data_IF_882779799866
#
_entry.id   IF_882779799866
#
_cell.length_a   1.000
_cell.length_b   1.000
_cell.length_c   1.000
_cell.angle_alpha   90.00
_cell.angle_beta   90.00
_cell.angle_gamma   90.00
#
_symmetry.space_group_name_H-M   'P 1'
#
loop_
_entity.id
_entity.type
_entity.pdbx_description
1 polymer ?
#
# COMPACT_ATOMS: atom_id res chain seq x y z
N UNK A 1 37.82 68.42 47.97
CA UNK A 1 36.73 68.76 46.77
C UNK A 1 36.38 67.28 46.20
N UNK A 2 34.90 67.11 46.39
CA UNK A 2 34.93 65.94 47.06
C UNK A 2 33.22 65.89 46.14
N UNK A 3 33.31 65.52 45.34
CA UNK A 3 32.08 64.97 44.31
C UNK A 3 31.51 63.78 44.90
N UNK A 4 30.53 63.54 45.66
CA UNK A 4 29.68 62.21 45.41
C UNK A 4 29.03 62.08 44.34
N UNK A 5 28.80 60.80 43.93
CA UNK A 5 28.17 60.14 43.17
C UNK A 5 26.79 59.44 43.27
N UNK A 6 25.69 59.83 43.45
CA UNK A 6 24.63 59.09 44.10
C UNK A 6 24.25 58.06 42.99
N UNK A 7 24.14 56.85 42.97
CA UNK A 7 23.59 55.64 42.36
C UNK A 7 22.09 55.47 42.47
N UNK A 8 21.42 55.72 41.52
CA UNK A 8 20.03 55.38 41.36
C UNK A 8 19.87 54.02 41.07
N UNK A 9 19.08 52.80 42.18
CA UNK A 9 18.83 51.93 41.70
C UNK A 9 17.37 51.93 40.97
N UNK A 10 17.33 51.63 39.90
CA UNK A 10 15.84 51.30 39.32
C UNK A 10 15.78 49.88 39.33
N UNK A 11 14.39 49.57 39.87
CA UNK A 11 13.98 48.38 40.29
C UNK A 11 12.69 48.56 39.02
N UNK A 12 13.14 47.04 38.24
CA UNK A 12 12.28 46.61 37.05
C UNK A 12 11.38 45.55 37.52
N UNK A 13 10.02 46.04 38.03
CA UNK A 13 9.29 45.06 38.19
C UNK A 13 8.36 44.03 36.74
N UNK A 14 9.08 43.05 36.65
CA UNK A 14 9.02 42.24 35.78
C UNK A 14 7.14 41.52 35.76
N UNK A 15 6.32 42.04 35.37
CA UNK A 15 5.03 41.60 35.54
C UNK A 15 5.01 40.32 34.09
N UNK A 16 4.50 38.96 34.96
CA UNK A 16 4.98 37.85 34.13
C UNK A 16 3.55 37.57 33.62
N UNK A 17 2.95 37.58 32.72
CA UNK A 17 1.36 37.74 31.88
C UNK A 17 1.42 35.98 31.70
N UNK A 18 0.81 35.28 32.77
CA UNK A 18 0.11 33.70 32.71
C UNK A 18 -1.01 33.85 31.52
N UNK A 19 -0.67 33.69 30.02
CA UNK A 19 -1.53 33.39 29.05
C UNK A 19 -2.09 32.10 29.55
N UNK A 20 -2.96 31.78 30.19
CA UNK A 20 -4.38 30.26 30.44
C UNK A 20 -4.81 30.76 29.01
N UNK A 21 -4.17 29.67 27.82
CA UNK A 21 -4.56 29.00 27.06
C UNK A 21 -5.93 27.92 27.48
N UNK A 22 -7.23 28.40 26.63
CA UNK A 22 -8.26 27.15 27.43
C UNK A 22 -7.67 26.06 26.85
N UNK A 23 -7.61 25.03 27.18
CA UNK A 23 -7.70 23.43 26.61
C UNK A 23 -8.69 23.23 26.22
N UNK A 24 -9.15 23.05 24.88
CA UNK A 24 -9.82 22.96 24.00
C UNK A 24 -10.10 21.23 24.23
N UNK A 25 -11.60 20.78 24.78
CA UNK A 25 -11.69 19.40 24.99
C UNK A 25 -11.25 18.59 24.35
N UNK A 26 -10.35 17.60 24.82
CA UNK A 26 -9.85 16.36 24.53
C UNK A 26 -10.56 15.49 23.93
N UNK A 27 -10.37 15.42 22.50
CA UNK A 27 -10.88 14.64 21.65
C UNK A 27 -11.26 13.20 22.04
N UNK A 28 -12.33 12.35 22.85
CA UNK A 28 -12.29 11.27 22.99
C UNK A 28 -11.17 10.46 22.79
N UNK A 29 -10.51 9.55 22.61
CA UNK A 29 -9.41 8.58 22.43
C UNK A 29 -10.52 7.83 21.44
N UNK A 30 -10.99 7.73 21.01
CA UNK A 30 -11.72 6.76 19.97
C UNK A 30 -10.81 5.65 19.90
N UNK A 31 -11.14 4.56 20.31
CA UNK A 31 -10.59 3.25 20.65
C UNK A 31 -10.18 2.94 18.78
N UNK A 32 -8.93 2.61 18.64
CA UNK A 32 -8.61 2.28 17.57
C UNK A 32 -8.91 0.42 17.07
N UNK A 33 -9.44 0.26 15.94
CA UNK A 33 -9.60 -1.23 15.54
C UNK A 33 -9.11 -1.89 15.54
N UNK A 34 -9.67 -3.50 16.04
CA UNK A 34 -8.55 -4.46 16.19
C UNK A 34 -7.79 -4.68 14.70
N UNK A 35 -6.64 -4.79 14.64
CA UNK A 35 -5.98 -5.23 13.56
C UNK A 35 -5.90 -6.81 12.95
N UNK A 36 -6.61 -8.03 14.16
CA UNK A 36 -6.69 -8.79 13.74
C UNK A 36 -8.23 -9.16 12.79
N UNK A 37 -9.06 -8.08 13.00
CA UNK A 37 -10.11 -8.57 12.42
C UNK A 37 -10.29 -7.58 11.26
N UNK A 38 -11.77 -7.62 10.21
CA UNK A 38 -11.54 -6.43 9.81
C UNK A 38 -12.23 -5.37 9.72
N UNK A 39 -11.88 -4.06 9.73
CA UNK A 39 -12.16 -2.77 10.25
C UNK A 39 -13.64 -2.40 9.91
N UNK A 40 -14.30 -1.33 10.50
CA UNK A 40 -15.98 -1.12 11.09
C UNK A 40 -16.48 -0.83 9.73
N UNK A 41 -15.64 -0.25 8.70
CA UNK A 41 -16.53 -0.01 7.54
C UNK A 41 -16.81 -0.95 6.42
N UNK A 42 -17.89 -0.89 5.94
CA UNK A 42 -17.89 -1.58 4.49
C UNK A 42 -17.15 -1.25 3.83
N UNK A 43 -16.70 -1.82 2.45
CA UNK A 43 -15.82 -1.33 1.08
C UNK A 43 -16.29 -1.11 -0.05
N UNK A 44 -15.98 -0.05 -0.03
CA UNK A 44 -16.44 0.30 -2.03
C UNK A 44 -15.22 -0.13 -2.74
N UNK A 45 -15.50 -0.14 -4.42
CA UNK A 45 -14.77 -0.23 -5.46
C UNK A 45 -15.22 0.47 -6.34
N UNK A 46 -13.81 1.20 -7.09
CA UNK A 46 -15.03 1.71 -8.55
C UNK A 46 -13.54 1.89 -9.40
N UNK A 47 -13.52 1.85 -10.72
CA UNK A 47 -12.63 1.77 -11.53
C UNK A 47 -12.43 3.03 -12.69
N UNK A 48 -12.08 3.55 -12.66
CA UNK A 48 -11.24 4.79 -13.66
C UNK A 48 -10.34 4.69 -14.52
N UNK A 49 -10.19 5.56 -15.85
CA UNK A 49 -9.61 5.46 -16.69
C UNK A 49 -8.83 7.21 -16.65
N UNK A 50 -7.69 7.41 -15.96
CA UNK A 50 -6.73 8.17 -15.83
C UNK A 50 -5.69 8.58 -17.24
N UNK A 51 -5.68 10.01 -17.58
CA UNK A 51 -5.14 10.12 -19.02
C UNK A 51 -3.46 11.44 -18.65
N UNK A 52 -2.97 10.74 -18.64
CA UNK A 52 -1.87 11.92 -18.23
C UNK A 52 -1.45 12.32 -19.71
N UNK A 53 -2.27 13.80 -20.33
CA UNK A 53 -1.26 14.59 -21.17
C UNK A 53 -0.26 14.98 -21.56
N UNK A 54 0.96 15.19 -20.38
CA UNK A 54 1.87 15.27 -20.48
C UNK A 54 3.22 14.61 -20.72
N UNK A 55 2.60 13.00 -20.82
CA UNK A 55 3.65 11.92 -20.83
C UNK A 55 2.91 11.45 -22.46
N UNK A 56 4.20 11.47 -23.11
CA UNK A 56 3.29 10.06 -24.34
C UNK A 56 4.13 8.78 -24.09
N UNK A 57 2.84 7.69 -23.42
CA UNK A 57 3.35 6.06 -23.26
C UNK A 57 4.21 5.71 -24.55
N UNK A 58 5.46 4.90 -24.02
CA UNK A 58 6.38 4.67 -25.59
C UNK A 58 6.02 3.47 -26.13
N UNK A 59 4.79 2.67 -25.60
CA UNK A 59 4.45 1.67 -26.23
C UNK A 59 3.03 2.05 -26.99
N UNK A 60 2.31 2.70 -26.84
CA UNK A 60 0.49 3.00 -27.45
C UNK A 60 1.25 4.18 -28.31
N UNK A 61 2.28 4.88 -28.03
CA UNK A 61 2.63 6.34 -28.79
C UNK A 61 1.69 7.13 -28.65
N UNK A 62 0.61 6.88 -27.53
CA UNK A 62 -0.50 7.53 -27.23
C UNK A 62 -0.37 8.81 -25.81
N UNK A 63 -1.17 9.95 -25.55
CA UNK A 63 -1.07 10.03 -23.93
C UNK A 63 -0.79 9.00 -23.14
N UNK A 64 -0.15 8.68 -21.87
CA UNK A 64 -0.02 7.80 -20.90
C UNK A 64 -1.65 7.54 -20.65
N UNK A 65 -1.94 6.56 -20.58
CA UNK A 65 -3.32 6.28 -19.83
C UNK A 65 -3.07 4.85 -19.08
N UNK A 66 -4.07 5.32 -18.23
CA UNK A 66 -3.77 4.58 -16.44
C UNK A 66 -4.89 4.06 -16.03
N UNK A 67 -5.47 2.52 -16.83
CA UNK A 67 -6.85 1.98 -16.21
C UNK A 67 -6.72 1.95 -14.70
N UNK A 68 -7.65 2.11 -13.90
CA UNK A 68 -7.35 2.56 -12.12
C UNK A 68 -8.09 2.20 -11.35
N UNK A 69 -8.19 1.22 -10.86
CA UNK A 69 -9.04 0.84 -9.43
C UNK A 69 -8.71 1.45 -8.32
N UNK A 70 -9.72 1.80 -7.19
CA UNK A 70 -10.12 2.34 -5.92
C UNK A 70 -10.84 2.32 -5.14
N UNK A 71 -10.15 1.58 -3.77
CA UNK A 71 -10.58 0.77 -2.72
C UNK A 71 -10.99 2.42 -1.67
N UNK A 72 -12.36 1.98 -1.23
CA UNK A 72 -12.45 3.63 -0.10
C UNK A 72 -13.67 2.77 0.61
N UNK A 73 -13.27 3.49 1.95
CA UNK A 73 -14.34 2.73 3.09
C UNK A 73 -15.92 3.73 2.35
N UNK A 74 -17.39 2.64 2.13
CA UNK A 74 -18.23 3.00 2.18
C UNK A 74 -19.29 2.97 3.07
N UNK A 75 -20.35 3.79 2.55
CA UNK A 75 -21.68 4.20 3.48
C UNK A 75 -21.85 2.41 4.24
N UNK A 76 -23.16 2.72 5.06
CA UNK A 76 -23.54 1.37 5.79
C UNK A 76 -24.44 0.29 4.92
N UNK A 77 -24.86 1.12 3.92
CA UNK A 77 -25.98 0.93 2.62
C UNK A 77 -25.10 -0.49 2.13
N UNK A 78 -23.48 -0.19 1.75
CA UNK A 78 -22.87 -1.39 1.07
C UNK A 78 -22.92 -2.90 1.92
N UNK A 79 -23.19 -2.95 3.43
CA UNK A 79 -23.31 -4.25 3.69
C UNK A 79 -23.82 -4.77 3.00
N UNK A 80 -25.38 -5.02 2.91
CA UNK A 80 -26.26 -5.56 2.60
C UNK A 80 -26.26 -6.00 0.62
N UNK A 81 -25.59 -5.22 -0.11
CA UNK A 81 -25.40 -5.21 -1.33
C UNK A 81 -24.09 -6.41 -1.86
N UNK A 82 -24.47 -6.45 -3.32
CA UNK A 82 -23.51 -7.70 -3.67
C UNK A 82 -22.03 -7.66 -3.84
N UNK A 83 -21.64 -8.63 -3.69
CA UNK A 83 -20.18 -8.50 -3.51
C UNK A 83 -19.26 -7.96 -5.30
N UNK A 84 -18.17 -7.70 -5.01
CA UNK A 84 -17.68 -7.72 -6.70
C UNK A 84 -16.72 -8.95 -6.84
N UNK A 85 -17.02 -9.57 -7.98
CA UNK A 85 -16.29 -10.06 -8.97
C UNK A 85 -14.85 -9.92 -9.57
N UNK A 86 -14.36 -11.19 -9.44
CA UNK A 86 -13.13 -10.83 -10.62
C UNK A 86 -13.56 -10.57 -11.27
N UNK A 87 -14.26 -10.87 -12.43
CA UNK A 87 -14.93 -10.55 -13.79
C UNK A 87 -15.37 -9.07 -13.99
N UNK A 88 -15.40 -8.27 -12.71
CA UNK A 88 -15.99 -7.10 -12.73
C UNK A 88 -14.94 -5.83 -12.52
N UNK A 89 -13.61 -6.31 -12.58
CA UNK A 89 -12.42 -5.59 -12.53
C UNK A 89 -12.32 -5.86 -14.42
N UNK A 90 -12.52 -6.31 -15.09
CA UNK A 90 -12.56 -6.10 -16.37
C UNK A 90 -13.58 -5.44 -17.23
N UNK A 91 -12.88 -4.24 -17.69
CA UNK A 91 -13.59 -3.44 -18.59
C UNK A 91 -14.44 -4.06 -19.72
N UNK A 92 -16.08 -3.77 -19.98
CA UNK A 92 -16.25 -4.60 -21.07
C UNK A 92 -16.55 -6.23 -21.20
N UNK A 93 -16.20 -6.48 -19.48
CA UNK A 93 -16.20 -7.83 -19.23
C UNK A 93 -15.26 -9.07 -19.92
N UNK A 94 -15.41 -10.28 -19.83
CA UNK A 94 -14.86 -11.36 -20.28
C UNK A 94 -15.35 -11.64 -21.32
N UNK A 95 -14.43 -11.76 -22.62
CA UNK A 95 -14.47 -11.80 -24.15
C UNK A 95 -14.09 -13.64 -23.80
N UNK A 96 -14.57 -14.51 -25.10
CA UNK A 96 -13.77 -15.71 -25.37
C UNK A 96 -12.04 -15.59 -25.55
N UNK A 97 -11.81 -14.66 -25.85
CA UNK A 97 -9.97 -14.82 -26.17
C UNK A 97 -9.29 -14.00 -24.62
N UNK A 98 -10.06 -13.45 -23.82
CA UNK A 98 -9.68 -13.35 -22.39
C UNK A 98 -9.72 -14.04 -21.81
N UNK A 99 -10.84 -15.10 -21.97
CA UNK A 99 -10.95 -16.59 -21.27
C UNK A 99 -9.99 -17.35 -21.48
N UNK A 100 -9.60 -17.45 -22.98
CA UNK A 100 -8.52 -18.13 -23.09
C UNK A 100 -7.33 -17.67 -22.26
N UNK A 101 -6.69 -16.57 -22.46
CA UNK A 101 -5.63 -16.01 -21.58
C UNK A 101 -5.67 -16.07 -20.87
N UNK A 102 -6.77 -16.17 -19.57
CA UNK A 102 -6.76 -16.55 -18.35
C UNK A 102 -6.90 -17.87 -17.74
N UNK A 103 -7.20 -18.68 -18.66
CA UNK A 103 -6.95 -20.17 -18.92
C UNK A 103 -5.77 -20.94 -18.92
N UNK A 104 -4.84 -19.65 -19.94
CA UNK A 104 -3.58 -20.38 -19.76
C UNK A 104 -2.61 -19.58 -18.90
N UNK A 105 -3.06 -17.92 -18.40
CA UNK A 105 -2.34 -17.50 -17.02
C UNK A 105 -2.62 -18.40 -15.80
N UNK A 106 -3.70 -18.42 -15.69
CA UNK A 106 -4.30 -19.44 -13.94
C UNK A 106 -4.39 -20.57 -14.21
N UNK A 107 -4.75 -21.06 -15.41
CA UNK A 107 -5.16 -22.35 -15.29
C UNK A 107 -6.69 -22.99 -14.92
N UNK A 108 -7.10 -21.88 -15.13
CA UNK A 108 -8.75 -22.02 -15.11
C UNK A 108 -9.83 -20.56 -15.74
N UNK A 109 -10.53 -21.12 -15.96
CA UNK A 109 -11.72 -20.52 -16.79
C UNK A 109 -11.93 -19.32 -16.00
N UNK A 110 -12.61 -17.77 -16.47
CA UNK A 110 -12.79 -16.74 -15.82
C UNK A 110 -14.24 -17.19 -14.97
N UNK A 111 -15.32 -17.88 -15.42
CA UNK A 111 -16.31 -18.51 -14.54
C UNK A 111 -15.38 -18.81 -13.24
N UNK A 112 -14.71 -19.51 -13.27
CA UNK A 112 -14.22 -20.40 -12.11
C UNK A 112 -13.46 -19.53 -11.22
N UNK A 113 -12.83 -18.54 -11.97
CA UNK A 113 -12.19 -17.15 -11.24
C UNK A 113 -13.02 -16.63 -10.59
N UNK A 114 -13.93 -16.19 -10.83
CA UNK A 114 -15.24 -15.39 -9.98
C UNK A 114 -16.04 -16.45 -9.01
N UNK A 115 -15.82 -17.72 -9.05
CA UNK A 115 -16.10 -18.78 -7.85
C UNK A 115 -15.44 -18.36 -6.86
N UNK A 116 -13.87 -18.76 -6.95
CA UNK A 116 -12.88 -18.95 -6.12
C UNK A 116 -12.18 -17.01 -5.52
N UNK A 117 -12.42 -15.94 -6.09
CA UNK A 117 -12.28 -14.89 -6.21
C UNK A 117 -13.20 -14.10 -5.36
N UNK A 118 -12.89 -14.26 -4.10
CA UNK A 118 -13.67 -13.96 -3.05
C UNK A 118 -13.41 -12.10 -2.59
N UNK A 119 -13.84 -11.13 -2.55
CA UNK A 119 -14.04 -10.24 -1.82
C UNK A 119 -15.06 -9.46 -0.92
N UNK A 120 -14.29 -8.53 -0.33
CA UNK A 120 -15.57 -7.68 0.34
C UNK A 120 -16.22 -6.33 0.37
N UNK A 121 -15.46 -5.88 -1.21
CA UNK A 121 -15.58 -4.51 -1.92
C UNK A 121 -17.32 -4.87 -2.15
N UNK A 122 -17.50 -3.98 -2.87
CA UNK A 122 -19.16 -3.39 -3.44
C UNK A 122 -19.20 -2.24 -4.55
N UNK A 123 -19.08 -2.81 -5.68
CA UNK A 123 -19.08 -2.06 -6.96
C UNK A 123 -19.88 -0.54 -6.95
N UNK A 124 -18.97 0.47 -7.17
CA UNK A 124 -19.66 1.93 -7.33
C UNK A 124 -20.38 2.01 -6.17
N UNK A 125 -19.76 1.68 -4.53
CA UNK A 125 -20.73 1.89 -3.32
C UNK A 125 -20.43 3.30 -2.78
N UNK A 126 -21.76 4.36 -2.06
CA UNK A 126 -21.20 5.30 -1.89
C UNK A 126 -20.23 5.67 -1.11
N UNK A 127 -19.13 6.55 -1.00
CA UNK A 127 -17.95 6.97 -0.31
C UNK A 127 -18.30 7.14 1.10
N UNK A 128 -18.15 6.84 2.39
CA UNK A 128 -18.25 7.03 3.31
C UNK A 128 -17.75 8.89 3.29
N UNK A 129 -18.61 9.26 4.54
CA UNK A 129 -18.42 10.56 4.95
C UNK A 129 -17.39 10.53 5.83
N UNK A 130 -15.91 11.55 5.51
CA UNK A 130 -14.82 11.58 6.40
C UNK A 130 -13.70 11.79 5.71
N UNK A 131 -12.44 11.87 6.52
CA UNK A 131 -11.04 12.14 5.67
C UNK A 131 -10.35 11.06 5.72
N UNK A 132 -9.41 10.12 4.94
CA UNK A 132 -9.28 9.34 5.00
C UNK A 132 -8.10 9.50 4.42
N UNK A 133 -6.72 8.40 4.49
CA UNK A 133 -5.27 8.66 4.38
C UNK A 133 -5.39 7.70 3.13
N UNK A 134 -4.19 8.41 2.19
CA UNK A 134 -4.09 7.43 0.83
C UNK A 134 -2.89 6.51 0.91
N UNK A 135 -3.31 5.59 0.37
CA UNK A 135 -2.30 4.58 -0.33
C UNK A 135 -2.24 4.38 -2.07
N UNK A 136 -1.19 4.81 -2.59
CA UNK A 136 -0.88 4.67 -4.27
C UNK A 136 -0.27 3.20 -4.30
N UNK A 137 -0.61 2.39 -5.23
CA UNK A 137 -0.10 1.22 -4.90
C UNK A 137 0.02 0.81 -6.11
N UNK A 138 1.35 0.00 -6.27
CA UNK A 138 1.87 -0.33 -7.53
C UNK A 138 1.87 -1.97 -7.70
N UNK A 139 1.72 -2.76 -8.63
CA UNK A 139 1.52 -4.32 -8.96
C UNK A 139 3.10 -4.79 -9.21
N UNK A 140 3.35 -5.92 -9.18
CA UNK A 140 4.25 -6.67 -9.89
C UNK A 140 4.56 -6.76 -11.43
N UNK A 141 5.41 -7.19 -12.10
CA UNK A 141 5.90 -7.38 -12.98
C UNK A 141 5.38 -8.41 -13.84
N UNK A 142 4.25 -7.79 -14.87
CA UNK A 142 2.80 -8.11 -15.30
C UNK A 142 1.56 -8.55 -14.36
N UNK A 143 1.82 -8.23 -13.36
CA UNK A 143 1.14 -8.20 -12.41
C UNK A 143 -0.57 -6.97 -12.92
N UNK A 144 -1.41 -6.92 -12.17
CA UNK A 144 -2.31 -6.23 -12.16
C UNK A 144 -2.83 -5.07 -11.42
N UNK A 145 -3.46 -3.62 -11.51
CA UNK A 145 -4.03 -3.25 -10.03
C UNK A 145 -4.77 -3.75 -9.38
N UNK A 146 -5.57 -4.64 -9.79
CA UNK A 146 -5.98 -5.76 -8.53
C UNK A 146 -5.59 -6.92 -7.95
N UNK A 147 -4.42 -6.65 -8.22
CA UNK A 147 -3.23 -7.83 -7.92
C UNK A 147 -3.45 -8.27 -6.18
N UNK A 148 -3.71 -7.57 -5.39
CA UNK A 148 -3.97 -7.10 -3.69
C UNK A 148 -5.14 -6.76 -3.27
N UNK A 149 -6.07 -7.49 -4.09
CA UNK A 149 -7.42 -6.97 -3.09
C UNK A 149 -7.27 -7.98 -1.90
N UNK A 150 -7.10 -8.67 -1.19
CA UNK A 150 -7.28 -9.01 0.00
C UNK A 150 -6.89 -7.80 0.89
N UNK A 151 -5.64 -7.44 0.76
CA UNK A 151 -5.12 -6.21 1.32
C UNK A 151 -5.60 -4.68 1.49
N UNK A 152 -6.39 -4.68 0.11
CA UNK A 152 -6.81 -3.46 -0.42
C UNK A 152 -8.28 -3.12 0.40
N UNK A 153 -9.39 -4.58 0.47
CA UNK A 153 -10.43 -4.82 0.88
C UNK A 153 -9.84 -4.46 2.30
N UNK A 154 -9.40 -5.34 3.15
CA UNK A 154 -8.49 -4.96 4.07
C UNK A 154 -8.21 -3.82 5.19
N UNK A 155 -7.56 -2.77 4.18
CA UNK A 155 -7.22 -1.22 4.66
C UNK A 155 -8.28 -0.63 4.58
N UNK A 156 -8.81 -0.41 3.33
CA UNK A 156 -9.95 0.52 2.61
C UNK A 156 -11.32 0.59 4.35
N UNK A 157 -11.45 -1.29 4.52
CA UNK A 157 -12.77 -1.06 5.96
C UNK A 157 -12.01 -0.48 7.27
N UNK A 158 -10.51 -0.04 7.11
CA UNK A 158 -9.91 0.48 8.26
C UNK A 158 -9.46 1.94 8.25
N UNK A 159 -10.28 2.42 7.17
CA UNK A 159 -10.77 3.77 6.82
C UNK A 159 -9.58 4.54 5.96
N UNK A 160 -9.15 3.57 5.12
CA UNK A 160 -7.95 3.87 3.66
C UNK A 160 -8.80 4.40 2.77
N UNK A 161 -7.97 4.92 1.98
CA UNK A 161 -8.47 5.28 0.28
C UNK A 161 -7.23 4.48 0.09
N UNK A 162 -7.65 3.45 -1.15
CA UNK A 162 -6.42 3.08 -1.88
C UNK A 162 -6.35 2.96 -3.53
N UNK A 163 -5.49 3.43 -4.18
CA UNK A 163 -5.63 3.90 -5.87
C UNK A 163 -4.48 3.00 -6.01
N UNK A 164 -4.75 1.62 -7.44
CA UNK A 164 -4.15 1.42 -8.07
C UNK A 164 -3.98 1.55 -9.35
N UNK A 165 -3.41 1.46 -10.05
CA UNK A 165 -3.05 1.50 -11.82
C UNK A 165 -2.87 0.52 -12.34
N UNK A 166 -3.50 -0.29 -13.44
CA UNK A 166 -2.33 -0.54 -14.84
C UNK A 166 -1.25 -0.34 -15.07
N UNK A 167 -0.15 -0.51 -15.18
CA UNK A 167 1.30 0.26 -15.70
C UNK A 167 0.96 -0.33 -17.08
N UNK A 168 0.80 0.86 -18.02
CA UNK A 168 0.51 0.19 -19.54
C UNK A 168 1.42 -0.43 -19.63
N UNK A 169 1.31 -1.65 -20.63
CA UNK A 169 3.10 -2.25 -21.09
C UNK A 169 3.31 -3.07 -20.35
N UNK A 170 3.47 -3.04 -18.88
CA UNK A 170 4.01 -3.25 -17.86
C UNK A 170 2.83 -4.44 -16.86
N UNK A 171 1.78 -3.96 -16.95
CA UNK A 171 0.39 -4.85 -16.60
C UNK A 171 0.37 -6.25 -17.14
N UNK A 172 -0.04 -7.48 -16.68
CA UNK A 172 -0.55 -8.41 -17.39
C UNK A 172 -1.30 -8.26 -19.00
N UNK A 173 -2.43 -7.64 -18.66
CA UNK A 173 -3.11 -7.34 -19.75
C UNK A 173 -3.91 -5.75 -18.93
N UNK A 174 -3.89 -4.78 -19.93
CA UNK A 174 -4.70 -3.78 -19.73
C UNK A 174 -5.27 -3.09 -20.98
N UNK A 175 -6.45 -2.78 -21.31
CA UNK A 175 -8.01 -2.31 -21.59
C UNK A 175 -8.05 -1.23 -22.38
N UNK A 176 -7.97 -0.47 -23.37
CA UNK A 176 -7.72 1.04 -23.11
C UNK A 176 -8.85 1.11 -24.57
N UNK A 177 -10.07 1.90 -24.60
CA UNK A 177 -10.82 1.87 -25.37
C UNK A 177 -11.56 0.82 -26.19
N UNK A 178 -11.28 -0.23 -25.37
CA UNK A 178 -11.79 -1.98 -26.10
C UNK A 178 -10.41 -2.65 -26.68
N UNK A 179 -9.20 -1.83 -26.56
CA UNK A 179 -8.27 -3.14 -26.93
C UNK A 179 -7.36 -3.39 -26.38
N UNK A 180 -7.51 -4.27 -26.35
CA UNK A 180 -6.03 -5.38 -25.58
C UNK A 180 -4.74 -5.02 -25.74
N UNK A 181 -4.53 -4.58 -24.13
CA UNK A 181 -2.85 -4.26 -24.49
C UNK A 181 -2.15 -5.18 -23.25
N UNK A 182 -1.68 -6.03 -24.16
CA UNK A 182 -0.58 -7.19 -23.15
C UNK A 182 0.65 -6.90 -22.62
N UNK A 183 1.43 -7.87 -21.57
CA UNK A 183 2.36 -7.58 -21.04
C UNK A 183 3.40 -7.65 -22.29
N UNK A 184 4.65 -6.46 -21.95
CA UNK A 184 5.55 -6.13 -22.98
C UNK A 184 6.70 -6.47 -22.13
N UNK A 185 7.79 -7.44 -21.97
CA UNK A 185 8.86 -7.82 -21.60
C UNK A 185 9.76 -6.83 -22.01
N UNK A 186 9.94 -6.57 -23.18
CA UNK A 186 10.78 -5.17 -23.81
C UNK A 186 10.74 -3.82 -23.24
N UNK A 187 9.76 -3.63 -22.56
CA UNK A 187 9.37 -2.34 -21.97
C UNK A 187 9.43 -2.03 -20.64
N UNK A 188 10.15 -3.49 -20.06
CA UNK A 188 10.77 -3.94 -18.48
C UNK A 188 11.19 -2.54 -17.88
N UNK A 189 12.80 -1.85 -19.10
CA UNK A 189 13.99 -1.04 -18.60
C UNK A 189 12.79 0.90 -18.29
N UNK A 190 11.93 1.13 -19.47
CA UNK A 190 10.90 2.02 -19.71
C UNK A 190 10.03 2.28 -18.44
N UNK A 191 9.49 0.81 -18.41
CA UNK A 191 8.65 0.95 -16.80
C UNK A 191 9.30 1.35 -15.36
N UNK A 192 10.65 0.81 -15.51
CA UNK A 192 11.02 1.15 -14.41
C UNK A 192 11.35 2.83 -14.26
N UNK A 193 11.17 3.30 -15.22
CA UNK A 193 10.90 5.15 -15.45
C UNK A 193 9.93 5.79 -15.16
N UNK A 194 9.16 5.14 -15.94
CA UNK A 194 7.86 5.56 -15.72
C UNK A 194 7.14 5.04 -14.80
N UNK A 195 6.98 3.88 -14.07
CA UNK A 195 5.72 3.76 -13.01
C UNK A 195 5.75 4.53 -11.64
N UNK A 196 7.31 5.03 -11.63
CA UNK A 196 7.60 6.36 -10.50
C UNK A 196 6.47 7.39 -10.41
N UNK A 197 6.34 7.73 -11.79
CA UNK A 197 6.13 8.96 -12.63
C UNK A 197 4.52 8.76 -12.65
N UNK A 198 4.26 7.77 -12.78
CA UNK A 198 2.52 6.70 -12.53
C UNK A 198 1.73 7.47 -11.34
N UNK A 199 2.78 7.27 -10.08
CA UNK A 199 1.98 6.87 -8.33
C UNK A 199 2.18 8.42 -8.49
N UNK A 200 3.27 9.33 -8.70
CA UNK A 200 3.07 10.78 -8.38
C UNK A 200 1.85 11.48 -8.91
N UNK A 201 1.64 10.62 -10.39
CA UNK A 201 0.54 11.35 -11.24
C UNK A 201 -0.83 10.62 -10.36
N UNK A 202 -0.51 9.02 -10.16
CA UNK A 202 -2.00 9.47 -9.43
C UNK A 202 -2.39 9.91 -8.24
N UNK A 203 -1.37 10.23 -7.51
CA UNK A 203 -1.64 11.53 -6.29
C UNK A 203 -2.41 12.78 -6.56
N UNK A 204 -1.64 13.24 -7.92
CA UNK A 204 -1.79 14.45 -8.26
C UNK A 204 -3.24 15.00 -8.68
N UNK A 205 -3.81 13.00 -9.52
CA UNK A 205 -5.08 13.51 -9.65
C UNK A 205 -6.40 13.07 -8.60
N UNK A 206 -6.02 12.54 -7.38
CA UNK A 206 -6.52 12.71 -6.32
C UNK A 206 -6.38 13.61 -5.51
N UNK A 207 -5.37 14.32 -5.78
CA UNK A 207 -5.38 15.89 -5.31
C UNK A 207 -6.17 16.93 -5.65
N UNK A 208 -6.52 16.61 -7.27
CA UNK A 208 -7.18 17.58 -7.98
C UNK A 208 -8.75 17.05 -7.67
N UNK A 209 -9.24 15.59 -7.13
CA UNK A 209 -10.53 15.10 -7.21
C UNK A 209 -11.02 15.93 -5.79
N UNK A 210 -9.64 15.80 -4.75
CA UNK A 210 -9.73 15.96 -3.23
C UNK A 210 -10.32 17.42 -2.93
N UNK A 211 -10.00 18.45 -4.50
CA UNK A 211 -10.45 20.15 -4.21
C UNK A 211 -11.59 19.72 -4.93
N UNK A 212 -12.25 18.97 -5.57
CA UNK A 212 -13.56 18.94 -6.15
C UNK A 212 -13.71 18.64 -7.54
N UNK A 213 -13.08 18.23 -8.43
CA UNK A 213 -13.09 17.85 -9.81
C UNK A 213 -13.29 16.73 -10.05
N UNK A 214 -13.73 15.68 -8.90
CA UNK A 214 -14.38 14.60 -9.04
C UNK A 214 -15.73 14.79 -7.69
N UNK A 215 -16.78 14.82 -7.66
CA UNK A 215 -17.57 14.89 -6.68
C UNK A 215 -17.69 13.75 -5.44
N UNK A 216 -16.98 12.76 -5.87
CA UNK A 216 -16.90 11.50 -4.78
C UNK A 216 -16.04 11.64 -3.79
N UNK A 217 -14.90 11.92 -4.28
CA UNK A 217 -13.41 12.39 -2.94
C UNK A 217 -13.49 13.80 -2.99
N UNK A 218 -14.75 14.67 -3.13
CA UNK A 218 -14.38 16.41 -3.05
C UNK A 218 -14.03 16.32 -1.31
N UNK A 219 -12.99 16.90 -0.83
CA UNK A 219 -12.93 16.80 0.62
C UNK A 219 -12.98 15.42 1.54
N UNK A 220 -12.50 14.31 1.12
CA UNK A 220 -12.26 13.22 1.59
C UNK A 220 -11.51 12.75 1.83
N UNK A 221 -10.28 13.02 1.62
CA UNK A 221 -8.87 12.60 1.46
C UNK A 221 -8.00 13.39 2.50
N UNK A 222 -7.20 12.46 3.29
CA UNK A 222 -6.32 13.15 4.17
C UNK A 222 -5.23 12.77 3.45
N UNK A 223 -4.56 14.08 2.48
CA UNK A 223 -3.51 14.00 1.92
C UNK A 223 -2.27 14.55 2.47
N UNK A 224 -2.26 14.86 3.50
CA UNK A 224 -1.23 14.92 4.58
C UNK A 224 -0.44 13.06 4.70
N UNK A 225 -1.11 12.53 5.08
CA UNK A 225 -0.94 11.29 5.41
C UNK A 225 -1.09 10.25 4.07
N UNK A 226 0.00 10.14 3.05
CA UNK A 226 -0.03 9.19 2.10
C UNK A 226 0.80 8.26 2.19
N UNK A 227 0.91 7.18 1.81
CA UNK A 227 2.10 5.99 1.54
C UNK A 227 2.32 5.39 0.20
N UNK A 228 3.47 4.88 0.11
CA UNK A 228 3.80 4.25 -1.39
C UNK A 228 3.70 3.12 -1.00
N UNK A 229 3.02 2.34 -1.86
CA UNK A 229 2.64 0.66 -1.72
C UNK A 229 2.76 -0.16 -2.58
N UNK A 230 3.64 -1.44 -2.89
CA UNK A 230 4.18 -1.91 -3.92
C UNK A 230 4.21 -3.58 -3.86
N UNK A 231 3.97 -4.46 -4.57
CA UNK A 231 4.64 -5.65 -4.40
C UNK A 231 5.96 -5.99 -5.97
N UNK A 232 6.75 -6.70 -5.25
CA UNK A 232 8.10 -7.41 -6.41
C UNK A 232 8.08 -5.61 -6.97
N UNK A 233 8.05 -5.79 -8.45
CA UNK A 233 8.60 -4.46 -9.14
C UNK A 233 8.26 -2.87 -8.41
N UNK A 234 6.84 -3.41 -8.11
CA UNK A 234 5.62 -2.46 -7.37
C UNK A 234 6.96 -1.51 -6.00
N UNK A 235 7.30 -2.68 -4.94
CA UNK A 235 7.67 -2.33 -3.83
C UNK A 235 9.41 -1.59 -4.88
N UNK A 236 9.91 -1.90 -5.76
CA UNK A 236 10.90 -1.19 -6.24
C UNK A 236 10.58 0.00 -6.82
N UNK A 237 9.46 0.19 -7.19
CA UNK A 237 8.37 1.38 -7.57
C UNK A 237 8.39 2.30 -6.68
N UNK A 238 7.97 2.16 -5.45
CA UNK A 238 7.21 2.44 -4.00
C UNK A 238 8.23 3.15 -3.28
N UNK A 239 9.46 2.20 -3.30
CA UNK A 239 10.90 3.07 -2.32
C UNK A 239 11.28 4.09 -3.30
N UNK A 240 11.37 3.72 -4.72
CA UNK A 240 11.90 5.43 -5.44
C UNK A 240 10.84 6.14 -5.68
N UNK A 241 9.50 6.04 -5.55
CA UNK A 241 8.99 7.40 -5.68
C UNK A 241 9.10 8.12 -4.43
N UNK A 242 9.06 7.91 -3.03
CA UNK A 242 8.85 8.18 -2.16
C UNK A 242 10.45 8.22 -1.78
N UNK A 243 11.02 8.25 -2.30
CA UNK A 243 12.33 8.75 -2.41
C UNK A 243 12.63 10.19 -3.05
N UNK A 244 11.98 10.43 -4.14
CA UNK A 244 11.78 11.01 -4.98
C UNK A 244 10.62 12.23 -4.53
N UNK A 245 10.14 11.74 -4.02
CA UNK A 245 8.58 12.79 -3.91
C UNK A 245 8.23 13.01 -2.46
N UNK A 246 8.07 14.03 -1.91
CA UNK A 246 8.47 14.37 -0.39
C UNK A 246 7.06 13.90 0.24
N UNK A 247 5.85 13.90 -0.66
CA UNK A 247 4.21 14.17 -0.40
C UNK A 247 4.16 12.58 0.65
N UNK A 248 4.89 11.16 0.01
CA UNK A 248 4.84 10.17 -0.06
C UNK A 248 5.39 9.94 1.59
N UNK A 249 4.61 9.89 2.84
CA UNK A 249 5.34 9.75 4.35
C UNK A 249 5.81 8.52 4.91
N UNK A 250 4.93 7.78 3.88
CA UNK A 250 5.52 6.06 4.17
C UNK A 250 5.44 5.10 3.07
N UNK A 251 6.53 4.14 3.32
CA UNK A 251 6.37 3.21 2.32
C UNK A 251 6.52 1.63 2.89
N UNK A 252 5.66 1.08 1.97
CA UNK A 252 5.35 -0.38 2.79
C UNK A 252 5.77 -1.20 1.50
N UNK A 253 6.36 -2.31 1.19
CA UNK A 253 7.19 -2.88 0.05
C UNK A 253 7.04 -4.18 0.63
N UNK A 254 6.36 -5.09 -0.20
CA UNK A 254 5.86 -6.48 -0.48
C UNK A 254 6.62 -7.74 -1.79
N UNK A 255 7.62 -8.32 -1.04
CA UNK A 255 8.57 -9.43 -1.74
C UNK A 255 9.40 -8.30 -3.04
N UNK A 256 10.00 -7.72 -2.74
CA UNK A 256 10.70 -6.72 -3.94
C UNK A 256 12.17 -6.28 -3.64
N UNK A 257 13.03 -6.62 -4.13
CA UNK A 257 14.69 -5.60 -3.76
C UNK A 257 14.41 -4.23 -3.76
N UNK A 258 14.94 -3.19 -3.36
CA UNK A 258 14.93 -1.69 -3.21
C UNK A 258 15.73 -1.68 -4.71
N UNK A 259 15.65 -0.46 -4.96
CA UNK A 259 16.85 -0.19 -5.84
C UNK A 259 18.10 0.31 -5.18
N UNK A 260 19.18 0.56 -5.86
CA UNK A 260 20.83 -0.11 -6.00
C UNK A 260 21.25 1.21 -4.66
N UNK A 261 20.17 2.27 -4.76
CA UNK A 261 20.92 3.58 -4.07
C UNK A 261 19.50 4.14 -3.63
N UNK A 262 19.07 4.72 -2.62
CA UNK A 262 18.34 5.30 -2.48
C UNK A 262 18.55 5.71 -0.91
N UNK A 263 18.13 7.41 -0.40
CA UNK A 263 18.28 8.13 0.88
C UNK A 263 16.98 7.85 1.15
N UNK A 264 15.85 6.94 1.05
CA UNK A 264 14.67 6.45 1.75
C UNK A 264 14.67 6.97 3.69
N UNK A 265 14.38 7.22 4.22
CA UNK A 265 14.23 7.94 5.52
C UNK A 265 12.83 7.97 6.14
N UNK A 266 11.89 8.10 5.36
CA UNK A 266 10.47 7.66 6.25
C UNK A 266 10.05 6.62 6.21
N UNK A 267 9.22 6.41 7.59
CA UNK A 267 8.75 5.01 8.05
C UNK A 267 8.88 4.06 7.05
N UNK A 268 8.90 2.91 7.27
CA UNK A 268 9.05 1.59 5.95
C UNK A 268 8.67 0.51 6.83
N UNK A 269 7.72 -0.23 6.05
CA UNK A 269 7.65 -1.95 6.57
C UNK A 269 7.92 -2.39 5.02
N UNK A 270 8.59 -3.49 4.97
CA UNK A 270 9.53 -4.70 4.17
C UNK A 270 8.86 -5.75 4.59
N UNK A 271 7.96 -6.61 3.49
CA UNK A 271 8.01 -8.05 3.74
C UNK A 271 9.00 -8.69 2.77
N UNK A 272 9.06 -9.44 3.02
CA UNK A 272 9.68 -10.67 2.25
C UNK A 272 9.75 -12.00 2.81
N UNK A 273 9.26 -13.15 1.68
CA UNK A 273 9.44 -14.45 1.79
C UNK A 273 10.74 -15.35 1.98
N UNK A 274 11.01 -16.07 2.56
CA UNK A 274 12.36 -17.23 2.87
C UNK A 274 12.32 -17.99 1.58
N UNK A 275 11.45 -18.53 1.32
CA UNK A 275 11.51 -19.25 0.11
C UNK A 275 10.98 -18.87 -1.36
N UNK A 276 10.66 -17.26 -1.47
CA UNK A 276 10.93 -16.41 -2.64
C UNK A 276 11.94 -17.01 -4.08
N UNK A 277 11.12 -18.08 -5.20
CA UNK A 277 12.07 -18.15 -5.96
C UNK A 277 12.11 -17.25 -7.60
N UNK A 278 11.49 -16.02 -6.87
CA UNK A 278 11.47 -14.91 -8.00
C UNK A 278 12.75 -14.01 -7.77
N UNK A 279 12.88 -13.43 -6.93
CA UNK A 279 13.49 -12.42 -6.20
C UNK A 279 15.28 -13.13 -5.69
N UNK A 280 14.78 -14.77 -5.31
CA UNK A 280 15.89 -15.64 -4.55
C UNK A 280 16.09 -15.11 -3.08
N UNK A 281 17.46 -15.57 -2.75
CA UNK A 281 18.25 -15.19 -1.68
C UNK A 281 18.98 -14.07 -2.13
N UNK A 282 19.90 -13.64 -2.73
CA UNK A 282 20.26 -12.30 -3.46
C UNK A 282 19.21 -11.12 -3.05
N UNK A 283 18.28 -11.39 -3.74
CA UNK A 283 16.92 -10.09 -3.45
C UNK A 283 16.42 -9.96 -1.79
N UNK A 284 16.31 -10.99 -1.68
CA UNK A 284 15.82 -11.41 0.08
C UNK A 284 17.38 -10.43 0.74
N UNK A 285 18.39 -11.02 0.73
CA UNK A 285 19.74 -10.38 1.53
C UNK A 285 19.64 -9.03 1.28
N UNK A 286 19.17 -8.51 -0.29
CA UNK A 286 19.39 -6.89 -0.35
C UNK A 286 18.37 -6.14 0.85
N UNK A 287 16.96 -6.83 1.03
CA UNK A 287 16.03 -6.21 1.34
C UNK A 287 16.48 -6.13 3.33
N UNK A 288 17.22 -7.44 3.52
CA UNK A 288 17.62 -7.41 5.17
C UNK A 288 18.84 -6.21 5.09
N UNK A 289 19.71 -5.99 4.14
CA UNK A 289 20.57 -5.09 4.13
C UNK A 289 20.45 -3.91 4.40
N UNK A 290 19.00 -3.43 3.18
CA UNK A 290 18.91 -2.49 3.03
C UNK A 290 17.69 -1.70 4.81
N UNK A 291 17.12 -2.87 5.68
CA UNK A 291 16.29 -2.93 6.40
C UNK A 291 17.02 -2.04 7.72
N UNK A 292 18.45 -2.85 7.68
CA UNK A 292 19.73 -2.58 8.87
C UNK A 292 20.22 -1.19 8.29
N UNK A 293 20.11 -0.28 7.35
CA UNK A 293 21.09 0.53 7.38
C UNK A 293 19.47 1.65 7.60
N UNK A 294 18.55 1.50 6.88
CA UNK A 294 17.66 1.97 7.11
C UNK A 294 17.30 3.48 8.11
N UNK A 295 17.53 5.08 8.32
CA UNK A 295 17.61 5.98 9.11
C UNK A 295 16.60 6.20 9.97
N UNK A 296 15.45 5.73 8.94
CA UNK A 296 13.89 6.41 10.18
C UNK A 296 13.77 4.79 10.73
N UNK A 297 11.98 4.96 11.19
CA UNK A 297 11.56 3.30 12.01
C UNK A 297 11.46 2.77 10.49
N UNK A 298 11.96 1.15 11.01
CA UNK A 298 11.86 -0.04 9.58
C UNK A 298 11.84 -1.35 10.09
N UNK A 299 11.03 -1.40 9.74
CA UNK A 299 10.68 -2.90 9.99
C UNK A 299 10.74 -4.17 8.77
N UNK A 300 10.95 -5.38 9.78
CA UNK A 300 11.19 -6.23 8.32
C UNK A 300 10.53 -7.12 8.82
N UNK A 301 9.55 -7.59 7.79
CA UNK A 301 8.49 -8.46 8.08
C UNK A 301 8.90 -10.24 7.25
N UNK A 302 9.61 -10.75 7.78
CA UNK A 302 10.24 -12.36 6.77
C UNK A 302 9.09 -13.59 6.88
N UNK A 303 8.53 -13.84 5.91
CA UNK A 303 7.67 -15.05 6.35
C UNK A 303 8.72 -16.48 6.04
N UNK A 304 9.09 -17.26 7.10
CA UNK A 304 9.74 -18.40 7.40
C UNK A 304 9.38 -19.48 6.01
N UNK A 305 7.71 -19.59 5.68
CA UNK A 305 7.45 -20.47 4.53
C UNK A 305 7.09 -19.41 3.49
N UNK A 306 7.42 -18.48 3.15
CA UNK A 306 6.95 -17.21 2.21
C UNK A 306 7.39 -17.84 1.11
N UNK A 307 6.57 -17.26 -0.38
CA UNK A 307 6.96 -17.67 -1.58
C UNK A 307 6.99 -16.01 -2.26
N UNK A 308 6.99 -15.81 -3.42
CA UNK A 308 6.92 -14.32 -4.17
C UNK A 308 5.22 -14.16 -3.98
N UNK A 309 4.30 -14.99 -4.65
CA UNK A 309 3.12 -14.87 -4.21
C UNK A 309 2.08 -14.83 -3.02
N UNK A 310 2.97 -15.35 -1.84
CA UNK A 310 2.36 -15.25 -0.71
C UNK A 310 2.10 -13.71 -0.72
N UNK A 311 2.16 -13.00 -0.86
CA UNK A 311 1.53 -11.49 -1.10
C UNK A 311 0.74 -10.92 -2.16
N UNK A 312 0.23 -11.96 -2.30
CA UNK A 312 -0.79 -11.44 -3.64
C UNK A 312 -2.34 -12.48 -3.58
N UNK A 313 -2.86 -11.88 -4.46
CA UNK A 313 -4.21 -12.70 -4.07
C UNK A 313 -4.77 -14.20 -4.94
N UNK A 314 -3.09 -14.49 -5.39
CA UNK A 314 -3.31 -15.82 -6.19
C UNK A 314 -3.45 -17.22 -5.39
N UNK A 315 -3.60 -16.90 -4.43
CA UNK A 315 -4.61 -18.62 -3.52
C UNK A 315 -6.21 -18.16 -3.94
N UNK A 316 -6.83 -17.07 -4.22
CA UNK A 316 -8.34 -16.71 -4.16
C UNK A 316 -8.22 -17.44 -5.82
N UNK A 317 -7.21 -17.68 -6.57
CA UNK A 317 -7.32 -17.47 -7.76
C UNK A 317 -7.30 -18.99 -8.26
N UNK A 318 -5.85 -19.18 -7.73
CA UNK A 318 -5.29 -21.16 -7.96
C UNK A 318 -4.69 -21.24 -6.98
N UNK A 319 -5.13 -22.07 -6.09
CA UNK A 319 -4.50 -22.58 -4.37
C UNK A 319 -3.12 -23.67 -4.58
N UNK A 320 -3.02 -24.33 -5.81
CA UNK A 320 -1.85 -24.62 -6.56
C UNK A 320 -0.87 -23.78 -7.38
N UNK A 321 -0.55 -22.92 -7.51
CA UNK A 321 -0.05 -21.70 -8.25
C UNK A 321 1.49 -22.17 -7.78
N UNK A 322 1.63 -22.01 -6.85
CA UNK A 322 3.44 -22.92 -6.55
C UNK A 322 4.20 -21.23 -6.05
N UNK A 323 5.27 -21.16 -5.48
CA UNK A 323 5.99 -19.56 -5.08
C UNK A 323 5.29 -18.96 -4.34
N UNK A 324 5.07 -19.58 -3.16
CA UNK A 324 4.16 -19.11 -1.78
C UNK A 324 2.78 -19.30 -2.10
N UNK A 325 2.04 -20.55 -2.75
CA UNK A 325 1.16 -20.80 -3.03
C UNK A 325 0.61 -22.42 -3.05
N UNK A 326 0.37 -23.27 -2.44
CA UNK A 326 0.18 -24.71 -2.26
C UNK A 326 1.62 -25.52 -1.51
N UNK A 327 2.04 -26.56 -2.56
CA UNK A 327 3.00 -27.24 -2.04
C UNK A 327 4.40 -26.24 -2.56
N UNK A 328 5.38 -26.80 -1.87
CA UNK A 328 6.52 -25.94 -2.76
C UNK A 328 7.66 -27.19 -2.25
N UNK A 329 8.85 -26.41 -2.84
CA UNK A 329 10.49 -27.22 -3.08
C UNK A 329 11.29 -26.35 -2.02
N UNK A 330 11.82 -26.24 -1.18
CA UNK A 330 12.92 -25.64 -0.78
C UNK A 330 14.32 -25.23 -1.48
N UNK A 331 14.30 -24.06 -1.48
CA UNK A 331 15.21 -23.55 -2.44
C UNK A 331 16.47 -23.59 -2.06
N UNK A 332 17.29 -24.14 -1.14
CA UNK A 332 18.57 -24.91 -0.82
C UNK A 332 18.61 -26.32 -0.43
N UNK A 333 17.64 -26.75 -0.08
CA UNK A 333 17.82 -28.06 0.24
C UNK A 333 17.06 -29.16 -0.65
N UNK A 334 16.48 -28.28 -1.52
CA UNK A 334 15.55 -29.31 -2.42
C UNK A 334 14.28 -30.36 -1.66
N UNK A 335 14.03 -30.26 -0.61
CA UNK A 335 13.22 -31.16 0.09
C UNK A 335 11.74 -30.29 -0.25
N UNK A 336 10.92 -31.49 -0.12
CA UNK A 336 9.34 -30.66 -0.32
C UNK A 336 9.08 -29.90 0.92
N UNK A 337 8.09 -29.31 1.03
CA UNK A 337 7.09 -28.65 2.32
C UNK A 337 5.89 -28.07 2.04
N UNK A 338 5.44 -27.53 2.45
CA UNK A 338 4.24 -26.50 2.91
C UNK A 338 4.56 -24.89 2.80
N UNK A 339 4.18 -24.24 1.87
CA UNK A 339 4.10 -22.50 2.02
C UNK A 339 3.34 -22.41 3.29
N UNK A 340 3.28 -21.63 4.29
CA UNK A 340 2.35 -20.89 5.38
C UNK A 340 1.03 -20.85 4.34
N UNK A 341 -0.05 -21.31 5.01
CA UNK A 341 -1.52 -21.20 5.08
C UNK A 341 -1.57 -19.08 4.39
N UNK A 342 -2.60 -19.79 3.41
CA UNK A 342 -2.76 -17.89 2.51
C UNK A 342 -3.89 -17.24 3.61
N UNK A 343 -4.82 -17.91 4.44
CA UNK A 343 -5.34 -17.24 5.45
C UNK A 343 -4.59 -16.71 6.80
N UNK A 344 -3.40 -17.46 7.29
CA UNK A 344 -2.64 -16.88 8.10
C UNK A 344 -1.30 -16.19 7.49
N UNK A 345 -1.29 -16.02 6.30
CA UNK A 345 -0.02 -15.36 5.54
C UNK A 345 -1.33 -13.67 5.55
N UNK A 346 -2.80 -13.65 5.19
CA UNK A 346 -3.11 -12.52 4.95
C UNK A 346 -3.23 -11.87 6.05
N UNK A 347 -3.53 -13.08 7.36
CA UNK A 347 -3.86 -12.28 8.75
C UNK A 347 -2.53 -11.50 9.08
N UNK A 348 -1.49 -12.02 9.06
CA UNK A 348 -0.04 -11.30 9.73
C UNK A 348 0.04 -10.31 8.76
N UNK A 349 0.17 -10.24 7.23
CA UNK A 349 0.47 -8.86 6.43
C UNK A 349 -0.70 -8.06 6.65
N UNK A 350 -1.88 -8.16 6.90
CA UNK A 350 -2.96 -7.30 7.05
C UNK A 350 -3.33 -6.61 8.48
N UNK A 351 -2.92 -7.38 9.56
CA UNK A 351 -2.55 -6.70 10.43
C UNK A 351 -1.40 -5.67 10.93
N UNK A 352 -0.19 -6.10 10.60
CA UNK A 352 1.09 -5.40 10.40
C UNK A 352 0.74 -4.22 9.93
N UNK A 353 0.13 -4.22 8.75
CA UNK A 353 0.02 -3.34 7.65
C UNK A 353 -1.08 -2.20 8.29
N UNK A 354 -2.21 -2.63 9.06
CA UNK A 354 -2.95 -1.77 9.99
C UNK A 354 -2.27 -1.18 11.20
N UNK A 355 -1.65 -1.83 11.68
CA UNK A 355 -0.86 -1.47 13.16
C UNK A 355 0.64 -0.50 12.53
N UNK A 356 1.10 -0.51 11.35
CA UNK A 356 2.04 0.38 11.25
C UNK A 356 1.41 1.59 10.09
N UNK A 357 0.12 1.38 9.59
CA UNK A 357 -0.29 2.59 8.74
C UNK A 357 -1.25 3.74 9.68
N UNK A 358 -1.27 3.17 10.83
CA UNK A 358 -2.39 3.48 12.19
C UNK A 358 -1.23 4.05 12.77
N UNK A 359 0.24 3.59 12.84
CA UNK A 359 1.14 4.53 13.89
C UNK A 359 1.31 5.58 13.22
N UNK A 360 1.87 5.34 12.01
CA UNK A 360 2.68 6.55 11.02
C UNK A 360 1.62 7.11 9.97
N UNK A 361 0.24 6.80 9.81
CA UNK A 361 -0.01 8.06 8.70
C UNK A 361 -1.22 8.09 9.74
N UNK A 362 -1.56 7.71 10.80
CA UNK A 362 -2.83 8.24 11.35
C UNK A 362 -2.57 8.78 12.63
N UNK A 363 -0.98 8.37 12.70
CA UNK A 363 -0.95 8.89 14.23
C UNK A 363 -1.86 7.87 15.83
N UNK A 364 -2.20 6.94 15.35
CA UNK A 364 -2.83 5.89 16.36
C UNK A 364 -1.61 5.22 16.77
N UNK A 365 -1.05 5.51 18.25
CA UNK A 365 0.04 4.99 18.80
C UNK A 365 -0.33 3.72 19.86
N UNK A 366 -1.69 3.62 19.98
CA UNK A 366 -2.62 2.15 20.61
C UNK A 366 -2.04 1.14 19.52
N UNK A 367 -2.03 1.49 18.40
CA UNK A 367 -1.47 0.53 17.64
C UNK A 367 0.80 0.07 18.03
N UNK A 368 0.90 0.99 18.48
CA UNK A 368 2.34 0.87 18.75
C UNK A 368 3.17 -0.75 19.69
N UNK A 369 2.10 -1.11 20.90
CA UNK A 369 2.51 -2.22 21.41
C UNK A 369 2.60 -3.57 20.56
N UNK A 370 1.13 -3.29 19.44
CA UNK A 370 1.07 -4.51 18.70
C UNK A 370 2.79 -4.80 17.56
N UNK A 371 2.99 -3.19 17.36
CA UNK A 371 3.88 -3.16 16.00
C UNK A 371 5.50 -3.87 16.46
N UNK A 372 5.59 -3.50 18.26
CA UNK A 372 6.94 -3.79 18.41
C UNK A 372 6.77 -4.89 18.94
N UNK A 373 6.28 -6.22 18.68
CA UNK A 373 5.79 -8.05 19.36
C UNK A 373 5.54 -8.50 17.72
N UNK A 374 6.65 -9.29 17.98
CA UNK A 374 6.20 -10.58 16.90
C UNK A 374 5.34 -11.38 17.29
N UNK A 375 3.97 -11.37 16.65
CA UNK A 375 2.89 -12.35 17.54
C UNK A 375 3.09 -13.66 16.60
N UNK A 376 3.76 -13.87 15.81
CA UNK A 376 3.85 -15.33 15.15
C UNK A 376 5.25 -15.60 14.84
N UNK A 377 5.80 -16.04 16.01
CA UNK A 377 7.44 -16.47 16.16
C UNK A 377 7.48 -17.85 15.58
N UNK A 378 6.77 -18.58 15.53
CA UNK A 378 7.34 -19.78 14.46
C UNK A 378 6.47 -19.36 13.12
N UNK A 379 6.52 -18.85 12.72
CA UNK A 379 6.09 -18.52 10.93
C UNK A 379 6.92 -16.66 10.74
N UNK A 380 7.29 -16.36 11.30
CA UNK A 380 7.38 -15.09 10.91
C UNK A 380 8.93 -14.77 11.63
N UNK A 381 9.49 -13.95 10.99
CA UNK A 381 11.06 -13.18 11.74
C UNK A 381 10.53 -11.96 11.37
N UNK A 382 10.66 -11.10 12.58
CA UNK A 382 10.36 -9.91 12.54
C UNK A 382 10.96 -9.19 13.69
N UNK A 383 11.82 -8.07 12.72
CA UNK A 383 12.93 -7.01 12.96
C UNK A 383 12.34 -5.70 12.98
N UNK A 384 12.65 -5.20 14.03
CA UNK A 384 12.64 -3.55 14.07
C UNK A 384 13.73 -2.67 14.34
N UNK A 385 13.93 -1.69 13.84
CA UNK A 385 14.39 -0.31 13.89
C UNK A 385 14.78 1.23 13.50
N UNK A 386 15.06 1.55 13.96
CA UNK A 386 15.07 3.05 14.25
C UNK A 386 13.72 3.82 14.92
N UNK A 387 13.15 3.25 15.52
CA UNK A 387 12.10 3.37 16.66
C UNK A 387 12.51 3.98 18.01
N UNK A 388 12.82 5.16 18.15
CA UNK A 388 13.39 5.91 19.17
C UNK A 388 12.36 5.64 19.84
N UNK A 389 12.63 5.84 21.54
CA UNK A 389 11.22 6.31 22.82
C UNK A 389 10.78 7.37 22.16
N UNK A 390 11.25 8.62 21.70
CA UNK A 390 10.38 9.79 21.13
C UNK A 390 9.80 9.52 19.99
N UNK A 391 8.85 8.72 19.33
CA UNK A 391 8.19 8.91 18.16
C UNK A 391 7.14 9.74 17.49
N UNK A 392 8.44 10.99 16.93
CA UNK A 392 7.29 12.08 16.53
C UNK A 392 6.83 11.97 15.55
N UNK A 393 5.67 11.84 15.53
CA UNK A 393 4.45 11.78 14.29
C UNK A 393 4.60 13.44 14.15
N UNK A 394 5.17 13.87 12.84
CA UNK A 394 4.75 14.86 12.25
C UNK A 394 3.76 15.23 12.53
N UNK A 395 3.09 16.25 13.51
CA UNK A 395 1.83 17.05 12.90
C UNK A 395 2.03 17.97 11.71
N UNK A 396 0.73 18.38 11.45
CA UNK A 396 0.42 19.45 10.64
C UNK A 396 0.76 20.25 11.38
#
# INVERSE_FOLDING_TARGET
MNRSRIMALASSLLLALTVTLPLGPMAASTKVSDPLSMGPYPVGVTTTVLVDHSRTDAFTKEPRTLVTEIWYPATDEARNLPKNKYSNFIPGGVTPELDALLKLAYKMPAAEVDRTFWNYAVRDARIREGKFPLIVFSHGNGGTRHQNTFWCDYLASHGYVIISADHTGNARLTIIKGKMIPYQAAERAHSAVDRPKDLSFLLDQMTLWNQGADSRFAGKLDLSAVCAAGMSFGSMTSITVADADPRFKAVLAMSGAPPDHTNLAVPSLRMIGSEDTTIKEAGNARVREHHAKHTGPSFLFELKNGGHYSFTDMFKINQSFGDGVGPGTRRETKEPFQFTSMEKTYEMINSYSVAFLGVYLKGEREYLPFLLKNHWPDELIWKVSGVGENVSVARP
#
